data_IF_598157445986
#
_entry.id   IF_598157445986
#
_cell.length_a   1.000
_cell.length_b   1.000
_cell.length_c   1.000
_cell.angle_alpha   90.00
_cell.angle_beta   90.00
_cell.angle_gamma   90.00
#
_symmetry.space_group_name_H-M   'P 1'
#
loop_
_entity.id
_entity.type
_entity.pdbx_description
1 polymer ?
#
# COMPACT_ATOMS: atom_id res chain seq x y z
N UNK A 1 10.78 -11.14 13.83
CA UNK A 1 9.66 -11.17 12.63
C UNK A 1 8.54 -11.31 13.57
N UNK A 2 7.24 -10.61 13.38
CA UNK A 2 6.13 -10.89 14.08
C UNK A 2 5.59 -12.05 13.75
N UNK A 3 4.60 -12.95 13.63
CA UNK A 3 4.31 -13.92 13.42
C UNK A 3 3.33 -14.07 12.49
N UNK A 4 2.92 -13.18 11.89
CA UNK A 4 1.35 -12.78 11.03
C UNK A 4 2.34 -12.00 9.75
N UNK A 5 3.42 -11.83 9.64
CA UNK A 5 4.49 -10.75 8.27
C UNK A 5 4.17 -9.49 8.62
N UNK A 6 3.46 -8.44 10.12
CA UNK A 6 2.92 -7.12 10.09
C UNK A 6 4.28 -6.57 9.88
N UNK A 7 4.30 -5.49 9.33
CA UNK A 7 5.08 -4.55 10.09
C UNK A 7 5.13 -2.97 10.31
N UNK A 8 5.97 -2.38 10.75
CA UNK A 8 5.70 -1.05 11.22
C UNK A 8 6.20 -0.40 9.69
N UNK A 9 5.27 0.91 10.24
CA UNK A 9 5.71 2.22 9.16
C UNK A 9 7.33 2.21 8.88
N UNK A 10 8.00 2.25 9.46
CA UNK A 10 9.50 2.12 9.46
C UNK A 10 10.59 1.45 8.52
N UNK A 11 9.87 -0.22 8.96
CA UNK A 11 10.21 -1.44 8.22
C UNK A 11 9.75 -1.47 6.41
N UNK A 12 8.21 -1.02 6.79
CA UNK A 12 8.16 -0.76 5.24
C UNK A 12 8.85 0.35 4.58
N UNK A 13 8.79 1.62 5.16
CA UNK A 13 9.97 2.33 4.63
C UNK A 13 11.18 2.35 4.00
N UNK A 14 11.28 1.13 4.78
CA UNK A 14 12.78 0.83 5.16
C UNK A 14 13.30 -0.14 3.89
N UNK A 15 12.21 -1.26 3.61
CA UNK A 15 12.01 -2.52 2.80
C UNK A 15 11.74 -1.79 1.09
N UNK A 16 11.02 -1.35 1.24
CA UNK A 16 10.47 -0.32 -0.54
C UNK A 16 11.37 0.87 -0.17
N UNK A 17 12.11 1.29 0.32
CA UNK A 17 12.36 2.69 -0.18
C UNK A 17 11.85 3.51 -0.08
N UNK A 18 10.51 4.10 0.63
CA UNK A 18 9.66 4.79 0.66
C UNK A 18 10.14 6.10 1.83
N UNK A 19 10.37 7.13 0.89
CA UNK A 19 10.03 8.42 2.01
C UNK A 19 8.68 8.55 2.51
N UNK A 20 8.66 9.72 3.54
CA UNK A 20 7.36 9.63 4.69
C UNK A 20 6.29 10.37 3.95
N UNK A 21 6.59 11.14 3.02
CA UNK A 21 5.47 11.70 2.44
C UNK A 21 4.70 10.75 1.32
N UNK A 22 5.60 9.47 0.43
CA UNK A 22 5.75 8.86 -0.64
C UNK A 22 4.58 7.50 0.20
N UNK A 23 4.79 7.30 1.83
CA UNK A 23 4.27 5.99 2.34
C UNK A 23 2.95 6.79 2.82
N UNK A 24 2.84 8.10 3.46
CA UNK A 24 1.23 8.22 3.48
C UNK A 24 0.72 8.73 2.52
N UNK A 25 0.96 9.15 1.35
CA UNK A 25 0.30 8.91 0.42
C UNK A 25 0.05 7.49 -0.52
N UNK A 26 0.95 6.23 -0.11
CA UNK A 26 0.54 5.56 -0.86
C UNK A 26 -0.66 4.65 0.35
N UNK A 27 -0.46 5.04 1.64
CA UNK A 27 -1.40 5.03 3.11
C UNK A 27 -2.82 5.76 2.46
N UNK A 28 -2.52 6.73 2.67
CA UNK A 28 -4.18 7.37 2.21
C UNK A 28 -4.79 6.68 0.61
N UNK A 29 -3.93 6.21 -0.24
CA UNK A 29 -4.61 5.48 -1.65
C UNK A 29 -5.58 4.29 -1.03
N UNK A 30 -4.35 3.37 -0.33
CA UNK A 30 -4.66 2.05 0.52
C UNK A 30 -5.95 2.64 1.39
N UNK A 31 -5.88 3.02 2.20
CA UNK A 31 -7.30 3.29 2.86
C UNK A 31 -8.70 3.66 2.13
N UNK A 32 -8.32 3.90 1.44
CA UNK A 32 -9.81 4.78 0.42
C UNK A 32 -9.76 3.70 -1.03
N UNK A 33 -9.09 2.47 -0.87
CA UNK A 33 -9.39 1.17 -1.97
C UNK A 33 -9.80 0.09 -1.00
N UNK A 34 -10.10 -0.93 -1.68
CA UNK A 34 -10.90 -2.49 -1.39
C UNK A 34 -9.72 -3.08 -0.38
N UNK A 35 -8.70 -2.32 -0.27
CA UNK A 35 -7.00 -2.72 0.09
C UNK A 35 -6.91 -2.13 1.80
N UNK A 36 -7.73 -1.25 2.28
CA UNK A 36 -7.46 -1.01 3.31
C UNK A 36 -7.63 -1.86 4.70
N UNK A 37 -7.91 -2.89 4.20
CA UNK A 37 -7.71 -4.33 5.41
C UNK A 37 -6.42 -4.41 5.87
N UNK A 38 -5.11 -4.28 4.63
CA UNK A 38 -3.95 -3.83 4.91
C UNK A 38 -3.30 -3.14 6.22
N UNK A 39 -4.51 -1.86 6.44
CA UNK A 39 -3.81 -1.63 7.87
C UNK A 39 -4.67 -2.34 8.75
N UNK A 40 -3.70 -2.06 10.16
CA UNK A 40 -4.12 -2.84 11.64
C UNK A 40 -4.21 -2.37 12.21
N UNK A 41 -5.22 -1.88 12.81
CA UNK A 41 -5.34 -0.91 14.07
C UNK A 41 -6.02 -2.17 15.33
N UNK A 42 -5.34 -1.92 16.16
CA UNK A 42 -5.43 -2.24 17.76
C UNK A 42 -5.39 -1.77 18.40
N UNK A 43 -6.17 -0.65 19.01
CA UNK A 43 -6.34 0.10 19.62
C UNK A 43 -5.00 1.60 20.35
N UNK A 44 -3.72 0.85 19.53
CA UNK A 44 -2.72 1.21 19.95
C UNK A 44 -2.62 2.29 18.95
N UNK A 45 -2.08 3.72 19.27
CA UNK A 45 -1.55 4.82 18.45
C UNK A 45 -0.67 4.84 17.45
N UNK A 46 -0.47 3.09 17.38
CA UNK A 46 0.60 2.65 16.13
C UNK A 46 -0.40 1.86 15.07
N UNK A 47 -0.81 2.51 14.39
CA UNK A 47 -1.11 0.96 13.24
C UNK A 47 -0.26 0.29 12.45
N UNK A 48 -0.29 -1.18 12.25
CA UNK A 48 0.61 -2.36 11.45
C UNK A 48 0.06 -2.15 10.27
N UNK A 49 1.05 -2.88 9.83
CA UNK A 49 0.84 -2.79 8.32
C UNK A 49 1.22 -4.53 7.18
N UNK A 50 0.10 -5.34 7.55
CA UNK A 50 0.08 -6.33 6.89
C UNK A 50 0.90 -6.37 5.35
N UNK A 51 2.13 -6.82 5.04
CA UNK A 51 2.80 -7.00 3.91
C UNK A 51 2.25 -7.64 2.94
N UNK A 52 1.37 -8.65 2.96
CA UNK A 52 1.08 -9.74 1.92
C UNK A 52 0.05 -9.15 1.57
N UNK A 53 -1.15 -8.26 2.02
CA UNK A 53 -2.11 -7.60 1.40
C UNK A 53 -1.57 -6.30 1.06
N UNK A 54 -0.60 -5.38 1.87
CA UNK A 54 0.15 -4.23 1.18
C UNK A 54 0.23 -4.32 -0.42
N UNK A 55 1.20 -5.87 -0.36
CA UNK A 55 1.92 -5.83 -1.75
C UNK A 55 0.50 -6.35 -2.88
N UNK A 56 -0.44 -7.03 -2.84
CA UNK A 56 -1.54 -7.29 -3.26
C UNK A 56 -2.22 -5.51 -3.84
N UNK A 57 -2.06 -4.49 -2.91
CA UNK A 57 -2.83 -2.94 -3.16
C UNK A 57 -1.38 -2.71 -4.43
N UNK A 58 -0.23 -3.26 -3.69
CA UNK A 58 0.49 -2.35 -4.97
C UNK A 58 0.76 -3.17 -6.62
N UNK A 59 0.00 -4.04 -6.49
CA UNK A 59 -0.08 -5.01 -7.85
C UNK A 59 -1.24 -4.57 -8.45
N UNK A 60 -2.53 -4.25 -7.64
CA UNK A 60 -3.45 -3.43 -8.34
C UNK A 60 -3.29 -1.84 -8.35
N UNK A 61 -2.68 -1.28 -7.89
CA UNK A 61 -2.33 0.04 -7.95
C UNK A 61 -1.65 0.00 -9.47
N UNK A 62 -0.44 -0.75 -9.38
CA UNK A 62 0.18 -0.59 -10.67
C UNK A 62 -1.01 -0.81 -12.16
N UNK A 63 -1.92 -2.32 -11.85
CA UNK A 63 -2.36 -2.99 -12.58
C UNK A 63 -3.40 -1.58 -13.24
N UNK A 64 -3.78 -0.75 -12.52
CA UNK A 64 -4.83 0.47 -12.67
C UNK A 64 -3.71 1.54 -13.83
N UNK A 65 -2.71 1.52 -12.80
CA UNK A 65 -1.59 2.64 -14.03
C UNK A 65 -1.53 2.09 -15.38
N UNK A 66 -1.33 1.19 -15.58
CA UNK A 66 -1.11 0.57 -16.83
C UNK A 66 -2.88 0.57 -18.09
N UNK A 67 -3.74 0.42 -17.25
CA UNK A 67 -5.02 0.55 -17.55
C UNK A 67 -5.33 1.69 -17.95
N UNK A 68 -4.93 2.71 -17.44
CA UNK A 68 -5.75 4.28 -17.95
C UNK A 68 -4.13 4.73 -18.58
N UNK A 69 -3.15 3.80 -18.77
CA UNK A 69 -2.04 4.26 -19.99
C UNK A 69 -1.92 3.93 -21.08
N UNK A 70 -2.86 2.56 -20.87
CA UNK A 70 -3.43 1.79 -22.38
C UNK A 70 -4.47 2.19 -22.44
N UNK A 71 -5.50 2.31 -22.24
CA UNK A 71 -6.84 3.16 -22.29
C UNK A 71 -6.95 4.21 -22.84
N UNK A 72 -5.70 5.60 -22.36
CA UNK A 72 -5.20 6.60 -22.82
C UNK A 72 -4.71 6.79 -24.41
N UNK A 73 -3.71 5.09 -24.55
CA UNK A 73 -3.51 5.12 -26.43
C UNK A 73 -4.30 4.87 -27.06
N UNK A 74 -5.76 3.81 -26.97
CA UNK A 74 -6.87 3.22 -27.54
C UNK A 74 -7.51 4.80 -28.20
N UNK A 75 -7.15 5.88 -27.39
CA UNK A 75 -8.52 7.04 -27.65
C UNK A 75 -7.83 7.88 -28.65
N UNK A 76 -6.48 7.66 -29.06
CA UNK A 76 -6.19 8.75 -29.68
C UNK A 76 -5.66 8.19 -31.12
#
# INVERSE_FOLDING_TARGET
>A
MMANGWKTKEEIMADYGYSDSTFNARMDECFRSDYRDAIIYDKSKYGLIDENRYQEFLKWRTKKHWDELLGRKRRR
#
